data_IF_996852442857
#
_entry.id   IF_996852442857
#
_cell.length_a   1.000
_cell.length_b   1.000
_cell.length_c   1.000
_cell.angle_alpha   90.00
_cell.angle_beta   90.00
_cell.angle_gamma   90.00
#
_symmetry.space_group_name_H-M   'P 1'
#
loop_
_entity.id
_entity.type
_entity.pdbx_description
1 polymer ?
#
# COMPACT_ATOMS: atom_id res chain seq x y z
N UNK A 1 -6.47 14.52 8.61
CA UNK A 1 -5.34 13.27 8.72
C UNK A 1 -4.44 14.02 10.43
N UNK A 2 -4.59 12.95 10.93
CA UNK A 2 -4.64 13.24 12.47
C UNK A 2 -3.19 13.62 13.30
N UNK A 3 -3.13 14.52 13.76
CA UNK A 3 -1.80 14.83 14.66
C UNK A 3 -1.39 13.03 14.67
N UNK A 4 0.33 13.18 14.71
CA UNK A 4 1.01 11.83 15.41
C UNK A 4 2.49 12.13 15.37
N UNK A 5 3.02 11.60 16.67
CA UNK A 5 4.45 11.02 17.49
C UNK A 5 4.80 10.59 16.48
N UNK A 6 6.44 11.38 16.00
CA UNK A 6 7.78 10.67 15.11
C UNK A 6 8.67 10.96 16.28
N UNK A 7 9.83 10.17 16.79
CA UNK A 7 10.62 10.22 17.30
C UNK A 7 10.35 10.93 18.78
N UNK A 8 9.56 11.14 19.11
CA UNK A 8 9.54 11.89 20.28
C UNK A 8 8.61 13.22 20.44
N UNK A 9 8.26 13.54 19.38
CA UNK A 9 8.06 14.95 18.96
C UNK A 9 6.66 14.83 18.32
N UNK A 10 5.40 15.70 18.63
CA UNK A 10 3.95 15.61 18.39
C UNK A 10 4.54 16.56 17.05
N UNK A 11 3.58 15.76 15.89
CA UNK A 11 3.58 16.72 14.96
C UNK A 11 2.13 17.10 14.84
N UNK A 12 1.80 18.51 14.18
CA UNK A 12 0.23 18.39 13.99
C UNK A 12 -0.37 18.31 12.93
N UNK A 13 0.56 17.82 11.54
CA UNK A 13 -0.09 17.34 10.54
C UNK A 13 1.27 16.81 10.06
N UNK A 14 1.11 15.94 8.99
CA UNK A 14 1.64 15.50 7.53
C UNK A 14 2.71 16.44 6.88
N UNK A 15 1.90 17.23 6.64
CA UNK A 15 2.40 18.39 5.52
C UNK A 15 3.40 19.37 6.42
N UNK A 16 3.03 19.67 7.73
CA UNK A 16 4.37 20.25 8.69
C UNK A 16 5.52 19.69 9.28
N UNK A 17 5.25 18.14 9.16
CA UNK A 17 6.26 17.60 9.16
C UNK A 17 7.18 17.34 8.09
N UNK A 18 6.65 17.10 6.61
CA UNK A 18 7.08 17.29 5.85
C UNK A 18 7.66 18.51 5.38
N UNK A 19 7.15 19.83 5.49
CA UNK A 19 7.93 21.15 5.66
C UNK A 19 9.18 21.09 6.40
N UNK A 20 8.94 20.74 7.18
CA UNK A 20 10.09 20.55 8.43
C UNK A 20 11.58 20.21 7.84
N UNK A 21 11.20 18.61 7.51
CA UNK A 21 11.95 17.47 7.10
C UNK A 21 12.39 17.94 5.22
N UNK A 22 11.88 18.70 5.03
CA UNK A 22 12.61 18.86 3.57
C UNK A 22 11.74 17.76 2.17
N UNK A 23 11.06 17.44 2.68
CA UNK A 23 9.93 16.06 2.31
C UNK A 23 9.19 16.68 1.41
N UNK A 24 8.39 15.56 0.40
CA UNK A 24 7.30 16.08 -0.48
C UNK A 24 6.20 15.39 -0.54
N UNK A 25 5.51 16.29 0.41
CA UNK A 25 4.06 16.17 1.00
C UNK A 25 3.29 15.33 -0.23
N UNK A 26 3.19 15.52 -1.30
CA UNK A 26 2.69 14.72 -2.27
C UNK A 26 2.81 13.54 -2.45
N UNK A 27 4.37 12.89 -1.91
CA UNK A 27 4.70 11.69 -2.38
C UNK A 27 4.17 10.94 -0.85
N UNK A 28 4.64 11.43 0.46
CA UNK A 28 3.70 11.27 1.66
C UNK A 28 2.49 10.59 1.79
N UNK A 29 1.58 11.86 0.95
CA UNK A 29 0.11 11.46 0.98
C UNK A 29 -0.23 10.53 -0.36
N UNK A 30 0.53 10.14 -0.71
CA UNK A 30 0.19 9.41 -2.02
C UNK A 30 1.01 8.02 -1.47
N UNK A 31 1.96 7.47 -0.34
CA UNK A 31 1.82 6.35 0.27
C UNK A 31 0.81 6.22 1.47
N UNK A 32 0.38 7.13 2.08
CA UNK A 32 -0.80 6.79 2.94
C UNK A 32 -2.41 6.48 2.11
N UNK A 33 -1.90 7.06 0.97
CA UNK A 33 -3.44 6.60 0.08
C UNK A 33 -3.33 5.13 -0.56
N UNK A 34 -1.94 5.07 -1.00
CA UNK A 34 -1.94 3.56 -1.15
C UNK A 34 -1.62 2.23 -0.57
N UNK A 35 -1.25 2.72 0.78
CA UNK A 35 -0.71 1.89 1.41
C UNK A 35 -2.13 1.32 3.02
N UNK A 36 -2.38 0.20 3.46
CA UNK A 36 -2.51 -0.16 4.39
C UNK A 36 -2.15 0.34 5.07
N UNK A 37 -0.85 -0.05 5.91
CA UNK A 37 0.19 0.70 6.64
C UNK A 37 0.22 1.84 6.63
N UNK A 38 0.69 2.79 6.04
CA UNK A 38 1.03 3.99 5.55
C UNK A 38 -0.15 4.95 6.01
N UNK A 39 -1.46 4.25 5.44
CA UNK A 39 -3.02 4.79 5.48
C UNK A 39 -3.49 4.87 7.16
N UNK A 40 -3.47 3.32 7.90
CA UNK A 40 -3.17 3.68 9.19
C UNK A 40 -2.75 4.61 10.17
N UNK A 41 -1.56 4.55 9.71
CA UNK A 41 -0.33 5.05 10.44
C UNK A 41 0.59 6.23 9.48
N UNK A 42 0.63 7.35 9.71
CA UNK A 42 1.34 7.86 8.60
C UNK A 42 2.57 7.90 9.06
N UNK A 43 3.14 7.57 10.39
CA UNK A 43 4.86 7.64 10.20
C UNK A 43 5.35 6.66 9.74
N UNK A 44 4.45 5.24 9.14
CA UNK A 44 5.03 4.08 8.39
C UNK A 44 5.52 5.16 6.57
N UNK A 45 4.55 6.15 6.37
CA UNK A 45 5.17 6.69 5.15
C UNK A 45 5.95 7.54 5.75
N UNK A 46 6.44 7.69 6.72
CA UNK A 46 7.07 9.11 7.00
C UNK A 46 8.77 7.72 6.81
N UNK A 47 8.64 7.04 7.62
CA UNK A 47 9.71 5.79 7.48
C UNK A 47 10.03 5.18 6.14
N UNK A 48 9.21 5.36 5.24
CA UNK A 48 9.85 4.82 3.93
C UNK A 48 10.99 5.88 3.31
N UNK A 49 10.02 7.11 3.13
CA UNK A 49 10.03 8.10 2.60
C UNK A 49 11.75 8.86 2.75
N UNK A 50 11.98 8.45 3.96
CA UNK A 50 13.05 8.63 5.35
C UNK A 50 14.42 7.63 4.85
N UNK A 51 13.68 6.30 4.12
CA UNK A 51 15.25 4.75 4.41
C UNK A 51 15.26 4.52 5.72
N UNK A 52 14.56 4.78 6.52
CA UNK A 52 14.53 3.98 7.54
C UNK A 52 13.91 2.53 7.81
N UNK A 53 12.61 2.29 7.09
CA UNK A 53 12.46 1.21 6.75
C UNK A 53 12.14 0.99 4.89
N UNK A 54 12.26 0.09 4.34
CA UNK A 54 12.09 -0.74 2.79
C UNK A 54 10.75 -1.37 3.17
N UNK A 55 10.15 -0.38 2.01
CA UNK A 55 8.48 -0.62 1.46
C UNK A 55 8.71 -2.06 0.76
N UNK A 56 8.21 -2.73 1.23
CA UNK A 56 8.23 -4.09 0.41
C UNK A 56 7.31 -3.66 -0.98
N UNK A 57 7.79 -4.53 -1.68
CA UNK A 57 7.43 -5.71 -3.18
C UNK A 57 5.75 -5.26 -2.98
N UNK A 58 5.30 -6.67 -2.08
CA UNK A 58 4.28 -7.42 -1.59
C UNK A 58 3.35 -6.20 -0.44
N UNK A 59 3.69 -5.42 -0.39
CA UNK A 59 2.54 -3.74 0.84
C UNK A 59 1.29 -3.87 0.15
N UNK A 60 0.32 -4.59 1.05
CA UNK A 60 -1.07 -4.43 0.81
C UNK A 60 -1.36 -3.13 0.94
N UNK A 61 -2.21 -3.03 -0.52
CA UNK A 61 -2.85 -1.28 -0.86
C UNK A 61 -4.35 -1.32 -0.40
N UNK A 62 -4.46 0.35 -0.18
CA UNK A 62 -5.65 0.57 0.14
C UNK A 62 -6.81 0.44 -0.87
N UNK A 63 -6.54 0.62 -1.67
CA UNK A 63 -7.36 0.36 -2.58
C UNK A 63 -6.82 -0.99 -3.33
N UNK A 64 -7.13 -2.12 -3.31
CA UNK A 64 -8.21 -2.98 -4.41
C UNK A 64 -9.15 -2.56 -4.70
N UNK A 65 -9.31 -1.69 -6.04
CA UNK A 65 -10.53 -1.74 -6.29
C UNK A 65 -11.23 -3.03 -6.49
N UNK A 66 -12.67 -3.25 -5.01
CA UNK A 66 -12.99 -4.46 -5.57
C UNK A 66 -13.33 -5.13 -6.75
N UNK A 67 -13.52 -4.68 -7.76
CA UNK A 67 -13.24 -4.40 -9.63
C UNK A 67 -12.04 -5.47 -9.84
N UNK A 68 -10.78 -4.88 -9.21
CA UNK A 68 -9.27 -5.66 -9.50
C UNK A 68 -8.69 -6.87 -8.62
N UNK A 69 -9.72 -7.18 -7.51
CA UNK A 69 -9.89 -8.50 -6.20
C UNK A 69 -11.13 -9.02 -7.49
N UNK A 70 -12.03 -9.11 -7.72
CA UNK A 70 -13.13 -9.86 -8.95
C UNK A 70 -12.37 -10.20 -10.05
N UNK A 71 -11.61 -9.40 -10.31
CA UNK A 71 -10.94 -9.72 -11.82
C UNK A 71 -9.65 -10.80 -11.64
N UNK A 72 -9.09 -10.55 -10.22
CA UNK A 72 -8.01 -11.47 -10.05
C UNK A 72 -8.97 -13.30 -9.88
N UNK A 73 -9.70 -12.83 -8.92
CA UNK A 73 -10.57 -14.28 -8.83
C UNK A 73 -11.13 -14.77 -9.85
N UNK A 74 -11.71 -14.14 -11.02
CA UNK A 74 -12.12 -14.45 -12.04
C UNK A 74 -11.10 -15.27 -12.91
N UNK A 75 -9.65 -14.18 -12.89
CA UNK A 75 -8.86 -14.66 -13.65
C UNK A 75 -7.99 -16.68 -13.09
N UNK A 76 -8.29 -16.24 -12.04
CA UNK A 76 -7.34 -17.66 -11.25
C UNK A 76 -8.91 -18.83 -11.76
N UNK A 77 -9.95 -18.43 -11.62
CA UNK A 77 -10.93 -19.59 -11.91
C UNK A 77 -10.31 -20.05 -13.34
N UNK A 78 -10.74 -19.10 -14.31
CA UNK A 78 -10.70 -19.54 -15.59
C UNK A 78 -9.25 -19.99 -15.83
N UNK A 79 -7.77 -19.72 -14.92
CA UNK A 79 -6.60 -20.71 -14.99
C UNK A 79 -7.01 -21.96 -14.66
N UNK A 80 -7.62 -22.29 -13.32
CA UNK A 80 -7.61 -23.61 -12.96
C UNK A 80 -8.68 -24.52 -14.06
N UNK A 81 -9.60 -23.73 -14.24
CA UNK A 81 -10.81 -24.84 -15.61
C UNK A 81 -10.15 -24.93 -16.43
N UNK A 82 -9.04 -23.94 -17.10
CA UNK A 82 -7.87 -24.39 -18.42
C UNK A 82 -7.25 -25.65 -18.01
N UNK A 83 -6.90 -25.49 -16.82
CA UNK A 83 -5.69 -26.88 -16.33
C UNK A 83 -6.44 -27.85 -16.19
N UNK A 84 -7.48 -27.92 -15.46
CA UNK A 84 -8.75 -29.12 -15.07
C UNK A 84 -8.87 -29.92 -16.82
N UNK A 85 -9.44 -29.02 -17.69
CA UNK A 85 -9.87 -29.12 -19.03
C UNK A 85 -8.35 -29.68 -20.02
N UNK A 86 -7.28 -29.20 -19.52
CA UNK A 86 -5.72 -29.79 -19.98
C UNK A 86 -6.01 -30.93 -19.53
N UNK A 87 -5.85 -31.46 -18.54
CA UNK A 87 -5.64 -32.82 -17.77
C UNK A 87 -6.95 -33.77 -17.95
N UNK A 88 -8.08 -33.15 -17.99
CA UNK A 88 -9.09 -34.21 -18.71
C UNK A 88 -8.81 -34.73 -20.10
N UNK A 89 -8.43 -33.82 -21.25
CA UNK A 89 -8.06 -34.11 -22.36
C UNK A 89 -6.83 -35.08 -22.65
N UNK A 90 -6.30 -35.21 -21.21
CA UNK A 90 -4.72 -36.31 -21.86
C UNK A 90 -5.30 -37.67 -21.44
N UNK A 91 -6.43 -38.10 -21.19
CA UNK A 91 -6.75 -39.11 -20.54
C UNK A 91 -8.01 -39.44 -21.38
#
# INVERSE_FOLDING_TARGET
>A
MKSFVFNGIQYRSLKEFCLMFNLSYSKARRLCRHYIRANKDPVVAIKWLLGIEKRSYSEPKTQMYFHDLELSEDRQHDFIEKQRNTFLNYF
#
